data_IF_534986595947
#
_entry.id   IF_534986595947
#
_cell.length_a   1.000
_cell.length_b   1.000
_cell.length_c   1.000
_cell.angle_alpha   90.00
_cell.angle_beta   90.00
_cell.angle_gamma   90.00
#
_symmetry.space_group_name_H-M   'P 1'
#
loop_
_entity.id
_entity.type
_entity.pdbx_description
1 polymer ?
#
# COMPACT_ATOMS: atom_id res chain seq x y z
N UNK A 1 -30.64 10.93 3.26
CA UNK A 1 -29.29 11.87 3.47
C UNK A 1 -28.02 11.19 3.72
N UNK A 2 -27.17 11.14 2.10
CA UNK A 2 -25.80 10.81 2.56
C UNK A 2 -25.18 11.69 3.04
N UNK A 3 -24.44 11.27 3.88
CA UNK A 3 -23.30 11.87 4.99
C UNK A 3 -21.93 11.58 3.86
N UNK A 4 -21.74 13.04 3.49
CA UNK A 4 -20.56 13.30 2.92
C UNK A 4 -19.35 13.52 3.56
N UNK A 5 -18.57 12.27 4.12
CA UNK A 5 -17.42 11.94 4.39
C UNK A 5 -16.37 12.20 3.63
N UNK A 6 -15.79 13.30 4.27
CA UNK A 6 -14.23 14.09 3.47
C UNK A 6 -12.84 12.77 3.48
N UNK A 7 -12.33 12.80 2.11
CA UNK A 7 -11.05 11.88 2.45
C UNK A 7 -10.79 12.16 3.38
N UNK A 8 -10.32 13.64 3.85
CA UNK A 8 -9.30 13.56 5.40
C UNK A 8 -9.78 13.35 5.99
N UNK A 9 -11.21 13.19 6.19
CA UNK A 9 -11.90 12.31 7.53
C UNK A 9 -11.96 11.17 7.67
N UNK A 10 -11.83 10.46 6.42
CA UNK A 10 -11.41 8.82 6.47
C UNK A 10 -10.25 8.46 6.65
N UNK A 11 -9.33 8.95 6.38
CA UNK A 11 -7.76 8.43 6.76
C UNK A 11 -7.13 9.24 7.69
N UNK A 12 -7.91 10.19 8.78
CA UNK A 12 -7.92 10.20 9.99
C UNK A 12 -7.37 9.95 10.98
N UNK A 13 -6.22 9.50 11.46
CA UNK A 13 -6.06 8.85 12.71
C UNK A 13 -4.87 10.18 13.28
N UNK A 14 -5.74 9.79 14.84
CA UNK A 14 -4.46 10.59 15.84
C UNK A 14 -3.44 9.93 15.98
N UNK A 15 -2.59 10.92 16.89
CA UNK A 15 -1.01 10.95 16.95
C UNK A 15 -1.28 9.24 18.08
N UNK A 16 -1.85 9.27 18.48
CA UNK A 16 -1.82 8.14 20.05
C UNK A 16 -1.81 6.79 18.79
N UNK A 17 -3.17 6.97 17.65
CA UNK A 17 -3.10 6.01 16.60
C UNK A 17 -1.95 5.69 16.45
N UNK A 18 -1.23 6.69 15.85
CA UNK A 18 -0.04 6.71 14.35
C UNK A 18 1.16 5.72 15.64
N UNK A 19 1.32 6.38 17.05
CA UNK A 19 2.18 5.16 17.62
C UNK A 19 2.04 3.91 17.68
N UNK A 20 0.65 3.45 17.97
CA UNK A 20 -0.21 2.12 18.12
C UNK A 20 0.37 1.61 16.80
N UNK A 21 0.40 1.87 15.55
CA UNK A 21 -0.17 1.47 14.46
C UNK A 21 1.95 0.87 13.89
N UNK A 22 2.55 2.44 14.35
CA UNK A 22 3.63 2.29 13.88
C UNK A 22 4.28 0.95 14.65
N UNK A 23 4.06 0.74 15.64
CA UNK A 23 4.12 -0.46 16.84
C UNK A 23 3.97 -2.15 15.99
N UNK A 24 2.95 -1.63 15.68
CA UNK A 24 2.22 -2.58 14.93
C UNK A 24 2.77 -3.35 13.66
N UNK A 25 2.68 -2.28 12.78
CA UNK A 25 3.71 -2.74 11.49
C UNK A 25 4.65 -3.04 11.79
N UNK A 26 5.93 -2.60 12.83
CA UNK A 26 7.19 -2.82 12.65
C UNK A 26 7.29 -4.52 13.06
N UNK A 27 5.89 -4.97 13.84
CA UNK A 27 6.11 -6.29 14.53
C UNK A 27 5.50 -6.87 13.63
N UNK A 28 4.73 -6.79 11.96
CA UNK A 28 4.72 -7.83 10.98
C UNK A 28 2.87 -7.15 10.95
N UNK A 29 2.59 -6.15 11.31
CA UNK A 29 0.77 -6.10 10.56
C UNK A 29 0.77 -5.43 9.88
N UNK A 30 0.84 -6.36 8.42
CA UNK A 30 0.40 -5.59 7.26
C UNK A 30 -0.75 -4.75 7.10
N UNK A 31 -1.85 -4.81 7.87
CA UNK A 31 -2.56 -3.68 7.87
C UNK A 31 -2.67 -2.01 8.61
N UNK A 32 -1.87 -2.46 10.07
CA UNK A 32 -1.63 -0.80 10.39
C UNK A 32 -0.44 -0.53 9.49
N UNK A 33 0.72 -0.92 8.61
CA UNK A 33 1.44 -0.23 7.96
C UNK A 33 0.93 0.06 6.79
N UNK A 34 -0.65 -0.31 5.88
CA UNK A 34 -1.17 -0.04 5.18
C UNK A 34 -1.82 1.43 5.27
N UNK A 35 -2.38 0.92 7.07
CA UNK A 35 -3.53 2.43 7.26
C UNK A 35 -2.25 3.82 7.74
N UNK A 36 -0.88 3.13 8.09
CA UNK A 36 -0.27 4.58 8.12
C UNK A 36 -0.04 4.81 6.41
N UNK A 37 0.16 4.07 5.40
CA UNK A 37 0.41 4.25 4.19
C UNK A 37 -0.70 5.49 3.76
N UNK A 38 -1.71 5.02 3.68
CA UNK A 38 -3.17 5.77 3.55
C UNK A 38 -2.88 7.15 4.30
N UNK A 39 -2.59 7.30 5.42
CA UNK A 39 -2.79 8.44 6.33
C UNK A 39 -1.58 9.47 5.61
N UNK A 40 -0.75 8.90 5.16
CA UNK A 40 0.10 9.90 4.93
C UNK A 40 0.17 9.96 3.11
N UNK A 41 -0.19 9.32 2.70
CA UNK A 41 -0.79 9.76 1.07
C UNK A 41 -2.15 10.70 1.37
N UNK A 42 -3.36 10.43 1.44
CA UNK A 42 -4.45 11.59 2.43
C UNK A 42 -4.58 12.62 3.01
N UNK A 43 -3.68 12.58 4.17
CA UNK A 43 -3.73 13.60 4.92
C UNK A 43 -2.59 14.23 5.68
N UNK A 44 -1.85 14.02 5.45
CA UNK A 44 -0.45 14.17 6.03
C UNK A 44 0.50 14.76 4.55
N UNK A 45 0.11 14.10 3.61
CA UNK A 45 0.96 13.87 2.28
C UNK A 45 2.55 14.19 2.44
N UNK A 46 2.78 13.25 3.18
CA UNK A 46 4.17 13.12 3.67
C UNK A 46 4.96 12.39 2.12
N UNK A 47 5.45 12.13 1.38
CA UNK A 47 6.13 11.30 0.24
C UNK A 47 7.10 10.02 0.95
N UNK A 48 7.97 10.40 2.22
CA UNK A 48 9.26 9.79 2.77
C UNK A 48 7.84 8.60 3.15
N UNK A 49 7.41 9.02 3.91
CA UNK A 49 6.52 8.53 4.84
C UNK A 49 5.33 7.68 4.48
N UNK A 50 5.12 7.97 3.39
CA UNK A 50 4.02 7.78 2.30
C UNK A 50 4.48 6.18 1.58
N UNK A 51 6.04 6.16 1.13
CA UNK A 51 6.91 4.90 0.17
C UNK A 51 7.58 4.49 1.61
N UNK A 52 7.69 4.66 2.53
CA UNK A 52 8.17 3.68 3.86
C UNK A 52 7.18 2.88 4.45
N UNK A 53 5.88 3.33 4.76
CA UNK A 53 5.01 2.47 4.93
C UNK A 53 3.71 1.76 4.16
N UNK A 54 4.28 2.07 2.48
CA UNK A 54 4.06 1.35 1.44
C UNK A 54 4.79 -0.03 1.50
N UNK A 55 6.46 0.07 1.27
CA UNK A 55 7.31 -0.68 1.10
C UNK A 55 6.83 -1.57 2.76
N UNK A 56 6.51 -1.19 3.80
CA UNK A 56 6.57 -2.18 5.00
C UNK A 56 5.45 -3.06 5.07
N UNK A 57 4.28 -2.20 4.17
CA UNK A 57 2.95 -2.80 3.71
C UNK A 57 3.11 -4.10 2.94
N UNK A 58 3.18 -3.90 1.87
CA UNK A 58 4.02 -5.12 1.41
C UNK A 58 4.99 -6.13 1.83
N UNK A 59 5.99 -5.41 2.36
CA UNK A 59 6.92 -6.15 2.68
C UNK A 59 6.11 -8.00 3.96
N UNK A 60 5.20 -6.78 4.64
CA UNK A 60 4.40 -7.60 5.65
C UNK A 60 3.30 -8.60 4.94
N UNK A 61 3.74 -8.47 3.52
CA UNK A 61 2.15 -9.30 3.05
C UNK A 61 0.91 -8.77 2.52
N UNK A 62 1.02 -7.13 2.88
CA UNK A 62 -0.49 -6.35 2.52
C UNK A 62 -1.12 -6.74 0.98
N UNK A 63 -2.42 -7.55 0.19
CA UNK A 63 -1.83 -7.55 -0.89
C UNK A 63 -1.59 -6.32 -2.07
N UNK A 64 -2.72 -5.56 -1.57
CA UNK A 64 -2.82 -4.22 -2.33
C UNK A 64 -1.61 -3.57 -2.33
N UNK A 65 -1.09 -3.57 -1.03
CA UNK A 65 0.21 -2.84 -1.01
C UNK A 65 1.22 -3.34 -1.82
N UNK A 66 1.49 -4.59 -2.30
CA UNK A 66 2.11 -5.31 -3.00
C UNK A 66 1.51 -4.95 -4.52
N UNK A 67 0.27 -4.40 -4.51
CA UNK A 67 -0.15 -4.39 -6.11
C UNK A 67 0.49 -2.83 -6.30
N UNK A 68 0.30 -1.86 -5.38
CA UNK A 68 0.34 -0.85 -5.28
C UNK A 68 1.91 -0.36 -5.69
N UNK A 69 3.10 -1.16 -4.84
CA UNK A 69 4.56 -1.32 -5.24
C UNK A 69 4.77 -1.95 -6.34
N UNK A 70 3.96 -3.13 -6.83
CA UNK A 70 4.30 -3.24 -8.28
C UNK A 70 4.16 -2.31 -9.41
N UNK A 71 2.96 -1.36 -9.34
CA UNK A 71 2.33 -0.48 -10.16
C UNK A 71 3.39 0.76 -10.40
N UNK A 72 4.17 1.36 -8.96
CA UNK A 72 5.08 2.13 -8.64
C UNK A 72 6.55 1.60 -9.60
N UNK A 73 6.80 0.77 -9.34
CA UNK A 73 8.41 -0.03 -10.14
C UNK A 73 7.91 -0.14 -11.64
N UNK A 74 6.84 0.04 -12.04
CA UNK A 74 6.01 -0.46 -13.70
C UNK A 74 6.21 0.99 -14.54
N UNK A 75 5.95 1.95 -13.48
CA UNK A 75 5.93 3.47 -13.85
C UNK A 75 7.32 3.97 -13.99
N UNK A 76 8.39 3.61 -12.80
CA UNK A 76 9.54 3.99 -12.91
C UNK A 76 10.39 3.32 -13.82
N UNK A 77 9.54 2.08 -14.96
CA UNK A 77 10.60 1.38 -15.59
C UNK A 77 11.50 0.21 -15.28
N UNK A 78 11.50 0.16 -13.85
CA UNK A 78 12.31 -1.36 -13.51
C UNK A 78 10.91 -2.27 -13.16
N UNK A 79 11.23 -3.08 -14.98
CA UNK A 79 9.89 -4.29 -14.89
C UNK A 79 10.65 -5.39 -13.78
N UNK A 80 11.55 -5.66 -13.00
CA UNK A 80 11.98 -6.62 -12.55
C UNK A 80 10.96 -6.44 -11.42
N UNK A 81 11.18 -5.50 -10.49
CA UNK A 81 11.10 -5.25 -8.97
C UNK A 81 9.76 -5.28 -9.45
N UNK A 82 8.84 -4.55 -10.46
CA UNK A 82 7.13 -4.98 -10.66
C UNK A 82 6.84 -6.04 -11.13
N UNK A 83 7.78 -7.07 -11.65
CA UNK A 83 7.28 -8.82 -11.81
C UNK A 83 7.24 -9.25 -10.00
N UNK A 84 7.80 -9.09 -9.32
CA UNK A 84 8.70 -9.64 -8.32
C UNK A 84 7.41 -9.08 -7.52
N UNK A 85 6.62 -7.94 -7.26
CA UNK A 85 5.53 -7.41 -6.20
C UNK A 85 4.66 -7.84 -6.75
N UNK A 86 3.95 -7.89 -8.13
CA UNK A 86 2.59 -8.11 -9.08
C UNK A 86 2.71 -9.79 -8.50
N UNK A 87 3.70 -10.44 -8.83
CA UNK A 87 3.17 -11.82 -9.02
C UNK A 87 3.00 -12.28 -7.42
N UNK A 88 3.86 -11.76 -5.80
CA UNK A 88 3.33 -11.54 -4.86
C UNK A 88 2.16 -10.95 -4.29
N UNK A 89 1.76 -10.57 -5.19
CA UNK A 89 0.27 -9.43 -4.75
C UNK A 89 -0.67 -9.95 -5.14
N UNK A 90 -0.42 -10.97 -6.34
CA UNK A 90 -1.19 -11.95 -7.21
C UNK A 90 -1.50 -12.88 -5.94
N UNK A 91 -0.36 -14.07 -5.63
CA UNK A 91 -0.63 -15.19 -4.67
C UNK A 91 -1.44 -14.33 -3.45
N UNK A 92 -1.40 -13.65 -2.88
CA UNK A 92 -2.15 -12.94 -1.91
C UNK A 92 -2.98 -12.53 -1.95
N UNK A 93 -3.90 -12.74 -3.20
CA UNK A 93 -5.28 -12.48 -3.66
C UNK A 93 -5.24 -10.94 -3.81
N UNK A 94 -4.74 -10.37 -4.31
CA UNK A 94 -4.55 -9.26 -4.90
C UNK A 94 -5.62 -9.13 -6.21
N UNK A 95 -5.90 -8.16 -6.93
CA UNK A 95 -6.88 -7.68 -8.00
C UNK A 95 -5.95 -7.00 -8.66
N UNK A 96 -4.89 -7.15 -9.69
CA UNK A 96 -4.16 -6.93 -10.51
C UNK A 96 -4.88 -5.81 -11.61
N UNK A 97 -4.00 -4.63 -11.87
CA UNK A 97 -3.86 -3.71 -13.15
C UNK A 97 -4.07 -4.59 -14.40
N UNK A 98 -4.54 -4.35 -15.16
CA UNK A 98 -3.87 -4.85 -16.68
C UNK A 98 -2.80 -5.62 -17.06
N UNK A 99 -2.35 -4.00 -17.09
CA UNK A 99 -0.64 -3.85 -17.10
C UNK A 99 0.08 -4.54 -16.40
N UNK A 100 -0.15 -5.13 -15.04
CA UNK A 100 0.49 -6.33 -14.22
C UNK A 100 0.16 -7.70 -14.68
N UNK A 101 -0.98 -8.26 -14.89
CA UNK A 101 -1.59 -9.53 -15.40
C UNK A 101 -0.61 -9.45 -16.62
N UNK A 102 -0.41 -8.72 -17.52
CA UNK A 102 0.34 -8.91 -18.75
C UNK A 102 1.57 -9.24 -18.36
N UNK A 103 2.34 -8.69 -17.24
CA UNK A 103 3.26 -8.26 -17.17
C UNK A 103 3.76 -9.57 -16.29
N UNK A 104 2.66 -10.44 -15.85
CA UNK A 104 3.19 -11.63 -14.92
C UNK A 104 2.58 -12.87 -15.84
N UNK A 105 2.15 -12.59 -17.16
CA UNK A 105 1.39 -13.66 -17.91
C UNK A 105 -0.16 -14.43 -16.89
N UNK A 106 -1.04 -13.88 -16.53
CA UNK A 106 -1.85 -14.27 -16.33
C UNK A 106 -3.30 -13.80 -16.50
N UNK A 107 -4.36 -14.58 -16.38
CA UNK A 107 -5.68 -13.86 -17.08
C UNK A 107 -6.63 -13.28 -16.14
#
# INVERSE_FOLDING_TARGET
MTNFISTGSTYWISDEEIQILQKNATNGDKNSAFKLYQYHMFVSLDQDLEFKWLEIAAKNGHPIAQSNLADLFFTQGNKEKAIFWAKKAYRNGAKLPDELKILININ
#
